data_IF_050292727781
#
_entry.id   IF_050292727781
#
_cell.length_a   1.000
_cell.length_b   1.000
_cell.length_c   1.000
_cell.angle_alpha   90.00
_cell.angle_beta   90.00
_cell.angle_gamma   90.00
#
_symmetry.space_group_name_H-M   'P 1'
#
loop_
_entity.id
_entity.type
_entity.pdbx_description
1 polymer ?
#
# COMPACT_ATOMS: atom_id res chain seq x y z
N UNK A 1 -0.15 -23.23 -32.45
CA UNK A 1 -0.35 -22.01 -31.56
C UNK A 1 0.85 -21.40 -31.24
N UNK A 2 1.23 -20.06 -31.72
CA UNK A 2 2.70 -19.96 -31.30
C UNK A 2 2.48 -18.44 -30.37
N UNK A 3 2.70 -18.97 -29.31
CA UNK A 3 2.34 -17.31 -27.82
C UNK A 3 3.12 -16.48 -28.39
N UNK A 4 2.97 -15.15 -29.18
CA UNK A 4 3.31 -14.16 -29.35
C UNK A 4 3.18 -13.64 -27.68
N UNK A 5 5.28 -13.36 -27.60
CA UNK A 5 5.24 -12.91 -26.06
C UNK A 5 5.09 -11.20 -26.68
N UNK A 6 4.36 -10.85 -26.22
CA UNK A 6 4.17 -9.52 -26.01
C UNK A 6 4.48 -9.01 -25.16
N UNK A 7 5.78 -7.96 -25.70
CA UNK A 7 6.31 -7.45 -24.69
C UNK A 7 5.33 -6.13 -23.82
N UNK A 8 4.82 -6.17 -22.99
CA UNK A 8 3.71 -6.03 -22.27
C UNK A 8 5.01 -5.49 -21.13
N UNK A 9 5.40 -3.82 -21.01
CA UNK A 9 6.29 -3.56 -19.90
C UNK A 9 5.36 -3.63 -18.68
N UNK A 10 6.30 -4.90 -17.64
CA UNK A 10 5.88 -5.33 -16.49
C UNK A 10 6.00 -4.42 -15.62
N UNK A 11 6.91 -3.26 -15.51
CA UNK A 11 7.66 -2.32 -14.77
C UNK A 11 7.30 -1.12 -16.07
N UNK A 12 6.44 -0.36 -15.09
CA UNK A 12 6.43 1.08 -16.12
C UNK A 12 6.59 1.92 -14.53
N UNK A 13 6.98 3.52 -15.23
CA UNK A 13 7.39 4.45 -14.00
C UNK A 13 6.35 5.13 -13.74
N UNK A 14 5.40 5.04 -15.32
CA UNK A 14 3.48 5.59 -14.55
C UNK A 14 3.01 4.76 -13.64
N UNK A 15 2.80 3.22 -13.75
CA UNK A 15 2.22 2.78 -12.68
C UNK A 15 2.86 2.41 -11.44
N UNK A 16 4.34 2.79 -11.25
CA UNK A 16 5.34 2.78 -10.14
C UNK A 16 4.62 4.25 -9.41
N UNK A 17 4.62 5.28 -9.87
CA UNK A 17 4.06 6.48 -9.75
C UNK A 17 3.02 7.10 -9.51
N UNK A 18 2.23 6.18 -9.90
CA UNK A 18 0.79 6.51 -9.65
C UNK A 18 0.18 5.08 -8.02
N UNK A 19 0.98 4.20 -8.21
CA UNK A 19 0.90 3.24 -7.02
C UNK A 19 1.36 3.46 -5.59
N UNK A 20 2.73 4.70 -5.96
CA UNK A 20 3.42 4.63 -4.92
C UNK A 20 2.48 6.01 -4.10
N UNK A 21 2.12 6.64 -5.16
CA UNK A 21 1.03 8.19 -4.70
C UNK A 21 0.00 7.11 -3.84
N UNK A 22 -0.40 6.83 -4.08
CA UNK A 22 -1.97 5.81 -4.19
C UNK A 22 -1.47 4.92 -2.21
N UNK A 23 -0.26 4.56 -2.24
CA UNK A 23 0.51 3.73 -1.12
C UNK A 23 0.81 4.78 0.09
N UNK A 24 0.85 6.07 -0.47
CA UNK A 24 1.43 6.97 0.78
C UNK A 24 -0.57 7.57 1.20
N UNK A 25 -1.12 7.64 0.14
CA UNK A 25 -2.42 7.88 0.81
C UNK A 25 -3.41 7.52 1.34
N UNK A 26 -3.61 5.87 0.72
CA UNK A 26 -4.12 4.86 1.82
C UNK A 26 -3.64 4.53 3.13
N UNK A 27 -2.23 4.18 3.06
CA UNK A 27 -1.54 3.92 4.41
C UNK A 27 -1.77 5.21 5.00
N UNK A 28 -1.44 6.80 4.84
CA UNK A 28 -2.41 7.76 5.79
C UNK A 28 -3.74 7.78 6.05
N UNK A 29 -4.60 7.00 5.50
CA UNK A 29 -5.69 7.10 5.54
C UNK A 29 -6.27 6.27 6.47
N UNK A 30 -6.07 4.99 6.00
CA UNK A 30 -6.23 3.33 7.49
C UNK A 30 -5.34 3.81 8.75
N UNK A 31 -4.28 4.67 8.65
CA UNK A 31 -3.40 4.68 9.74
C UNK A 31 -4.44 6.01 10.98
N UNK A 32 -4.90 6.90 10.09
CA UNK A 32 -5.72 7.95 10.77
C UNK A 32 -7.06 7.31 11.28
N UNK A 33 -7.73 6.63 10.19
CA UNK A 33 -9.04 5.96 10.46
C UNK A 33 -8.75 4.56 11.68
N UNK A 34 -8.19 3.81 11.68
CA UNK A 34 -7.16 2.82 12.48
C UNK A 34 -7.64 3.79 13.99
N UNK A 35 -6.53 4.79 13.99
CA UNK A 35 -6.21 5.28 15.34
C UNK A 35 -7.89 6.23 16.19
N UNK A 36 -8.44 6.52 14.86
CA UNK A 36 -10.19 7.72 15.71
C UNK A 36 -11.12 6.80 15.58
N UNK A 37 -11.34 6.11 14.28
CA UNK A 37 -12.34 4.73 14.16
C UNK A 37 -12.15 3.76 14.84
N UNK A 38 -11.12 2.77 14.46
CA UNK A 38 -10.63 1.70 15.34
C UNK A 38 -11.27 1.08 13.90
N UNK A 39 -11.78 1.29 12.83
CA UNK A 39 -11.71 0.18 11.69
C UNK A 39 -10.93 1.00 10.42
N UNK A 40 -10.50 -0.21 10.10
CA UNK A 40 -9.65 -0.17 8.53
C UNK A 40 -10.19 -0.48 7.28
N UNK A 41 -10.43 0.15 6.11
CA UNK A 41 -11.39 -0.45 5.03
C UNK A 41 -9.50 -0.78 4.22
N UNK A 42 -10.75 -1.89 3.25
CA UNK A 42 -9.74 -2.99 2.22
C UNK A 42 -9.27 -1.47 1.25
N UNK A 43 -8.21 -1.39 1.48
CA UNK A 43 -7.68 -0.06 0.56
C UNK A 43 -7.33 -0.39 -1.15
N UNK A 44 -7.10 -2.34 -1.25
CA UNK A 44 -7.28 -2.80 -2.88
C UNK A 44 -8.16 -2.77 -3.54
N UNK A 45 -9.69 -2.63 -3.05
CA UNK A 45 -10.69 -2.39 -3.79
C UNK A 45 -10.87 -0.72 -4.18
N UNK A 46 -10.91 0.46 -3.55
CA UNK A 46 -10.90 1.50 -4.40
C UNK A 46 -9.17 1.57 -5.02
N UNK A 47 -8.12 1.57 -4.88
CA UNK A 47 -7.15 1.67 -5.51
C UNK A 47 -7.29 1.16 -6.68
N UNK A 48 -7.82 -0.21 -7.04
CA UNK A 48 -8.19 -0.71 -8.47
C UNK A 48 -8.62 -0.54 -9.49
N UNK A 49 -10.01 -0.03 -8.67
CA UNK A 49 -10.87 0.92 -9.40
C UNK A 49 -10.41 2.45 -10.15
N UNK A 50 -9.34 2.97 -9.11
CA UNK A 50 -8.97 4.68 -9.37
C UNK A 50 -7.54 4.04 -10.47
N UNK A 51 -7.00 2.63 -10.73
CA UNK A 51 -6.08 2.58 -11.46
C UNK A 51 -6.29 2.22 -12.93
N UNK A 52 -7.81 1.54 -12.57
CA UNK A 52 -7.87 1.13 -13.84
C UNK A 52 -8.85 2.58 -14.70
N UNK A 53 -8.98 3.40 -14.03
CA UNK A 53 -9.92 4.18 -14.36
C UNK A 53 -9.16 5.59 -14.84
N UNK A 54 -7.88 5.66 -14.18
CA UNK A 54 -6.55 6.48 -14.94
C UNK A 54 -5.84 5.63 -15.81
N UNK A 55 -5.63 4.41 -15.73
CA UNK A 55 -4.98 3.66 -17.33
C UNK A 55 -6.09 3.51 -18.22
N UNK A 56 -7.81 3.85 -18.30
CA UNK A 56 -8.33 4.10 -19.13
C UNK A 56 -8.23 5.27 -20.15
N UNK A 57 -7.44 5.95 -19.26
CA UNK A 57 -7.17 7.21 -20.33
C UNK A 57 -5.81 7.40 -21.30
N UNK A 58 -5.51 6.18 -21.14
CA UNK A 58 -4.05 5.77 -21.95
C UNK A 58 -4.73 4.82 -22.56
N UNK A 59 -4.43 4.68 -23.73
CA UNK A 59 -4.63 3.73 -24.82
C UNK A 59 -3.44 2.54 -24.94
N UNK A 60 -2.49 2.39 -24.20
CA UNK A 60 -1.38 1.70 -23.76
C UNK A 60 -1.57 0.97 -22.31
N UNK A 61 -2.73 1.24 -22.23
CA UNK A 61 -3.17 0.52 -20.28
C UNK A 61 -2.80 -1.25 -20.52
N UNK A 62 -2.15 -1.53 -19.44
CA UNK A 62 -1.62 -2.71 -19.17
C UNK A 62 -2.39 -3.66 -18.18
N UNK A 63 -2.55 -4.82 -18.70
CA UNK A 63 -3.53 -5.44 -17.31
C UNK A 63 -2.11 -6.34 -16.19
N UNK A 64 -0.93 -5.65 -16.38
CA UNK A 64 0.37 -5.88 -15.55
C UNK A 64 0.37 -5.10 -14.85
N UNK A 65 0.54 -3.37 -15.03
CA UNK A 65 0.49 -2.58 -14.48
C UNK A 65 -0.76 -2.30 -13.58
N UNK A 66 -1.45 -2.36 -13.60
CA UNK A 66 -2.68 -2.06 -12.90
C UNK A 66 -2.30 -3.42 -11.59
N UNK A 67 -2.35 -4.79 -12.07
CA UNK A 67 -1.83 -5.46 -10.92
C UNK A 67 -0.33 -4.96 -10.20
N UNK A 68 0.25 -4.31 -10.61
CA UNK A 68 1.68 -3.89 -9.61
C UNK A 68 0.89 -2.55 -8.80
N UNK A 69 -0.19 -1.80 -9.34
CA UNK A 69 -0.46 -0.47 -8.60
C UNK A 69 -1.16 -1.64 -7.56
N UNK A 70 -2.13 -2.50 -7.91
CA UNK A 70 -3.06 -3.17 -6.72
C UNK A 70 -1.82 -3.93 -5.44
N UNK A 71 -0.99 -4.56 -6.05
CA UNK A 71 -0.07 -5.31 -5.59
C UNK A 71 0.50 -4.12 -4.32
N UNK A 72 0.68 -3.12 -4.72
CA UNK A 72 1.67 -1.87 -3.92
C UNK A 72 0.15 -1.11 -2.98
N UNK A 73 -1.15 -1.22 -3.01
CA UNK A 73 -1.94 -0.68 -2.59
C UNK A 73 -2.00 -1.63 -1.46
N UNK A 74 -2.31 -2.92 -1.67
CA UNK A 74 -2.36 -4.41 -0.35
C UNK A 74 -1.41 -4.05 0.78
N UNK A 75 0.01 -3.50 0.23
CA UNK A 75 0.61 -3.44 0.95
C UNK A 75 0.80 -2.54 1.49
N UNK A 76 0.15 -1.32 1.43
CA UNK A 76 -0.30 -0.08 2.36
C UNK A 76 -1.06 -0.37 2.87
N UNK A 77 -1.92 -1.31 3.13
CA UNK A 77 -3.38 -1.86 4.09
C UNK A 77 -2.24 -2.37 5.33
N UNK A 78 -1.67 -3.44 4.73
CA UNK A 78 -0.79 -4.51 5.31
C UNK A 78 0.50 -3.46 6.72
N UNK A 79 1.00 -2.55 5.66
CA UNK A 79 1.62 -2.02 6.45
C UNK A 79 0.71 -0.85 7.77
N UNK A 80 -0.35 0.06 7.47
CA UNK A 80 -1.31 -0.11 8.25
C UNK A 80 -1.80 -0.44 9.60
N UNK A 81 -1.51 -1.99 9.88
CA UNK A 81 -1.86 -3.13 10.88
C UNK A 81 -0.98 -2.43 12.25
N UNK A 82 0.03 -2.22 11.93
CA UNK A 82 0.85 -2.03 13.00
C UNK A 82 0.38 -0.57 14.19
N UNK A 83 -1.11 -0.01 13.80
CA UNK A 83 -1.33 0.82 14.51
C UNK A 83 -2.14 0.18 15.74
N UNK A 84 -2.58 -1.03 15.54
CA UNK A 84 -3.03 -2.31 16.36
C UNK A 84 -1.56 -2.93 17.10
N UNK A 85 -0.63 -3.45 16.53
CA UNK A 85 0.16 -4.06 16.93
C UNK A 85 0.52 -2.44 18.49
N UNK A 86 1.29 -1.88 17.67
CA UNK A 86 1.81 -0.97 19.42
C UNK A 86 1.03 -0.68 20.48
N UNK A 87 0.10 -0.52 20.22
CA UNK A 87 -1.04 -0.03 21.66
C UNK A 87 -1.24 -1.42 22.34
N UNK A 88 -1.83 -2.19 21.16
CA UNK A 88 -1.57 -3.57 21.94
C UNK A 88 -0.14 -4.30 23.17
N UNK A 89 0.76 -3.79 21.86
CA UNK A 89 1.93 -4.11 23.30
C UNK A 89 2.35 -3.38 24.44
N UNK A 90 1.74 -2.40 24.32
CA UNK A 90 1.83 -1.13 25.18
C UNK A 90 0.62 -1.39 26.59
N UNK A 91 -0.23 -2.19 26.13
CA UNK A 91 -1.24 -2.72 26.89
C UNK A 91 -0.87 -3.62 27.88
N UNK A 92 -0.17 -4.72 26.81
CA UNK A 92 0.38 -6.22 26.98
C UNK A 92 1.81 -5.77 28.62
N UNK A 93 1.61 -4.62 28.84
CA UNK A 93 3.07 -4.33 29.90
C UNK A 93 4.28 -4.73 29.13
N UNK A 94 4.98 -5.21 28.05
CA UNK A 94 5.91 -5.56 27.47
C UNK A 94 6.70 -4.66 26.99
N UNK A 95 6.26 -3.46 27.00
CA UNK A 95 6.43 -2.18 26.16
C UNK A 95 6.88 -0.62 27.25
N UNK A 96 7.96 -0.23 28.05
CA UNK A 96 7.48 0.53 28.99
C UNK A 96 8.44 1.86 28.58
N UNK A 97 9.37 1.60 27.71
CA UNK A 97 10.59 3.02 26.96
C UNK A 97 10.39 2.63 25.65
N UNK A 98 9.70 3.71 24.52
CA UNK A 98 9.08 3.16 23.41
C UNK A 98 10.40 3.96 22.69
N UNK A 99 11.27 3.58 22.27
CA UNK A 99 12.38 4.82 21.48
C UNK A 99 11.84 5.04 20.42
N UNK A 100 10.96 5.62 20.19
CA UNK A 100 10.15 6.32 18.46
C UNK A 100 11.53 6.41 17.54
N UNK A 101 12.38 6.81 17.93
CA UNK A 101 13.79 7.34 16.67
C UNK A 101 13.79 5.96 16.19
N UNK A 102 14.33 4.60 17.04
CA UNK A 102 14.91 3.29 16.83
C UNK A 102 13.87 2.57 16.03
N UNK A 103 12.56 2.49 16.28
CA UNK A 103 11.32 2.14 15.76
C UNK A 103 11.03 2.68 14.55
N UNK A 104 11.03 3.95 14.77
CA UNK A 104 11.34 4.64 12.98
C UNK A 104 12.34 4.19 12.23
N UNK A 105 13.60 4.15 12.49
CA UNK A 105 14.96 3.92 11.58
C UNK A 105 14.58 2.28 11.37
N UNK A 106 14.05 1.08 12.19
CA UNK A 106 13.70 0.06 11.83
C UNK A 106 12.12 0.35 10.94
N UNK A 107 11.34 0.73 11.16
CA UNK A 107 10.36 0.83 10.05
C UNK A 107 10.54 1.20 8.60
N UNK A 108 11.13 2.14 8.62
CA UNK A 108 11.84 2.87 7.69
C UNK A 108 12.50 2.03 6.65
N UNK A 109 13.46 1.48 7.55
CA UNK A 109 14.53 -0.14 6.51
C UNK A 109 13.89 -0.97 5.86
N UNK A 110 12.67 -1.30 6.44
CA UNK A 110 11.42 -2.41 5.62
C UNK A 110 10.61 -3.24 6.82
N UNK A 111 10.93 -2.70 7.92
CA UNK A 111 10.49 -3.23 9.52
C UNK A 111 11.55 -4.45 10.16
#
# INVERSE_FOLDING_TARGET
>A
MMYKKQNLPELTLRGLILGSILTIIFTASNVYLGLKVGLTFSSSIPAVVISMAVLSLFKTSNILENNMVQTQASAAGTLSSVIFVIPGLFMCGYWSEFPLWQTFMICLCGG
#
